data_IF_355469204177
#
_entry.id   IF_355469204177
#
_cell.length_a   1.000
_cell.length_b   1.000
_cell.length_c   1.000
_cell.angle_alpha   90.00
_cell.angle_beta   90.00
_cell.angle_gamma   90.00
#
_symmetry.space_group_name_H-M   'P 1'
#
loop_
_entity.id
_entity.type
_entity.pdbx_description
1 polymer ?
#
# COMPACT_ATOMS: atom_id res chain seq x y z
N UNK A 1 40.94 3.11 2.08
CA UNK A 1 39.45 3.56 2.55
C UNK A 1 38.41 2.60 2.20
N UNK A 2 37.78 1.71 3.00
CA UNK A 2 36.71 1.52 2.10
C UNK A 2 35.43 2.11 2.24
N UNK A 3 35.15 2.40 1.18
CA UNK A 3 33.28 3.65 0.71
C UNK A 3 32.46 2.65 1.69
N UNK A 4 31.75 3.05 2.47
CA UNK A 4 30.10 2.48 3.29
C UNK A 4 29.39 2.80 1.87
N UNK A 5 28.91 1.53 1.42
CA UNK A 5 27.59 1.77 0.02
C UNK A 5 26.66 2.11 0.68
N UNK A 6 26.45 2.31 1.87
CA UNK A 6 25.40 2.78 2.78
C UNK A 6 24.92 4.13 2.92
N UNK A 7 26.49 4.60 2.47
CA UNK A 7 26.63 6.48 2.58
C UNK A 7 26.02 6.68 1.17
N UNK A 8 25.64 5.76 -0.09
CA UNK A 8 25.97 6.27 -1.19
C UNK A 8 24.65 5.90 -1.65
N UNK A 9 23.38 5.61 -1.35
CA UNK A 9 22.34 4.80 -1.55
C UNK A 9 21.79 5.68 -2.96
N UNK A 10 20.97 5.62 -3.98
CA UNK A 10 20.44 6.68 -4.53
C UNK A 10 19.29 6.80 -4.07
N UNK A 11 18.82 7.64 -2.80
CA UNK A 11 18.17 8.00 -2.26
C UNK A 11 16.64 8.66 -3.28
N UNK A 12 15.61 8.37 -3.23
CA UNK A 12 14.11 9.48 -3.52
C UNK A 12 14.28 10.85 -3.18
N UNK A 13 14.49 11.68 -4.23
CA UNK A 13 14.21 12.98 -4.11
C UNK A 13 13.15 13.55 -3.78
N UNK A 14 13.47 14.80 -2.67
CA UNK A 14 11.82 15.45 -2.14
C UNK A 14 10.84 15.51 -3.29
N UNK A 15 11.21 16.09 -4.28
CA UNK A 15 9.79 15.91 -5.76
C UNK A 15 9.81 14.36 -6.12
N UNK A 16 10.24 14.31 -6.37
CA UNK A 16 10.30 12.85 -6.82
C UNK A 16 9.32 11.62 -5.85
N UNK A 17 9.63 12.16 -4.30
CA UNK A 17 8.41 11.93 -2.97
C UNK A 17 7.35 12.66 -3.27
N UNK A 18 6.99 13.58 -3.66
CA UNK A 18 5.60 13.92 -3.30
C UNK A 18 5.13 14.08 -4.92
N UNK A 19 5.58 13.59 -6.17
CA UNK A 19 5.17 13.14 -7.01
C UNK A 19 4.53 11.74 -6.93
N UNK A 20 4.84 11.03 -6.12
CA UNK A 20 4.34 9.54 -5.65
C UNK A 20 3.37 9.40 -4.57
N UNK A 21 3.65 10.18 -3.28
CA UNK A 21 3.24 10.44 -1.87
C UNK A 21 2.65 12.03 -1.39
N UNK A 22 2.27 12.58 -1.90
CA UNK A 22 2.75 14.07 -1.77
C UNK A 22 0.97 14.42 -1.44
N UNK A 23 0.30 13.47 -1.50
CA UNK A 23 -1.20 13.72 -1.34
C UNK A 23 -1.44 12.46 -0.47
N UNK A 24 -2.72 12.14 0.39
CA UNK A 24 -3.34 11.12 1.34
C UNK A 24 -3.94 10.36 -0.07
N UNK A 25 -4.81 10.90 -1.27
CA UNK A 25 -5.42 9.68 -2.12
C UNK A 25 -3.96 8.93 -3.04
N UNK A 26 -2.54 9.06 -2.97
CA UNK A 26 -1.63 9.09 -3.72
C UNK A 26 -0.80 7.78 -2.34
N UNK A 27 -1.04 8.20 -1.74
CA UNK A 27 -0.48 7.61 -0.16
C UNK A 27 -1.45 5.76 -0.21
N UNK A 28 -2.28 6.32 -0.24
CA UNK A 28 -3.56 5.23 -0.12
C UNK A 28 -3.27 3.98 -0.87
N UNK A 29 -3.62 4.82 -2.46
CA UNK A 29 -3.28 4.31 -3.77
C UNK A 29 -1.78 3.18 -3.90
N UNK A 30 -0.56 4.12 -3.41
CA UNK A 30 0.70 3.00 -3.15
C UNK A 30 0.62 2.37 -2.08
N UNK A 31 0.00 2.22 -1.09
CA UNK A 31 -0.43 1.31 -0.33
C UNK A 31 -1.07 0.10 -0.59
N UNK A 32 -2.22 0.77 -1.09
CA UNK A 32 -3.19 -0.52 -1.76
C UNK A 32 -2.11 -1.43 -2.80
N UNK A 33 -1.16 -0.72 -3.67
CA UNK A 33 -0.77 -1.65 -4.44
C UNK A 33 0.75 -2.36 -3.71
N UNK A 34 0.94 -1.84 -2.83
CA UNK A 34 2.27 -2.56 -2.05
C UNK A 34 1.32 -4.15 -0.82
N UNK A 35 0.47 -3.71 -0.77
CA UNK A 35 -0.21 -4.88 0.27
C UNK A 35 -0.55 -5.96 -1.08
N UNK A 36 -1.23 -5.28 -1.78
CA UNK A 36 -1.76 -5.94 -2.84
C UNK A 36 -1.46 -5.78 -4.34
N UNK A 37 -0.32 -6.41 -4.64
CA UNK A 37 0.28 -6.10 -6.45
C UNK A 37 -0.55 -6.90 -7.09
N UNK A 38 -1.69 -7.68 -6.81
CA UNK A 38 -2.75 -8.22 -7.84
C UNK A 38 -3.76 -8.20 -7.65
N UNK A 39 -4.02 -7.26 -6.96
CA UNK A 39 -5.51 -6.53 -7.25
C UNK A 39 -5.94 -7.32 -5.39
N UNK A 40 -7.00 -6.87 -4.64
CA UNK A 40 -7.44 -7.16 -3.07
C UNK A 40 -7.20 -8.67 -3.08
N UNK A 41 -6.57 -9.26 -2.09
CA UNK A 41 -6.87 -10.20 -1.39
C UNK A 41 -7.28 -10.53 0.29
N UNK A 42 -8.28 -10.82 0.82
CA UNK A 42 -8.57 -11.02 1.68
C UNK A 42 -7.04 -11.74 2.84
N UNK A 43 -7.63 -11.40 3.56
CA UNK A 43 -6.29 -11.72 4.29
C UNK A 43 -6.62 -13.13 5.37
N UNK A 44 -7.77 -13.51 5.82
CA UNK A 44 -8.19 -14.27 6.37
C UNK A 44 -9.00 -15.71 5.62
N UNK A 45 -9.30 -15.06 4.30
CA UNK A 45 -9.82 -16.39 3.60
C UNK A 45 -9.29 -16.37 1.58
N UNK A 46 -8.08 -15.27 1.39
CA UNK A 46 -7.67 -15.44 -0.07
C UNK A 46 -8.15 -14.83 -0.74
N UNK A 47 -9.98 -14.79 -0.70
CA UNK A 47 -10.67 -13.99 -1.87
C UNK A 47 -10.27 -12.86 -2.45
N UNK A 48 -10.39 -12.86 -3.54
CA UNK A 48 -10.03 -11.60 -4.53
C UNK A 48 -11.13 -10.80 -4.96
N UNK A 49 -12.30 -11.01 -3.98
CA UNK A 49 -13.44 -10.03 -4.01
C UNK A 49 -13.99 -9.51 -2.96
N UNK A 50 -13.96 -8.08 -2.87
CA UNK A 50 -14.74 -7.57 -1.78
C UNK A 50 -14.50 -6.18 -2.43
N UNK A 51 -15.33 -5.12 -1.42
CA UNK A 51 -15.69 -3.58 -1.97
C UNK A 51 -14.96 -2.49 -0.78
N UNK A 52 -14.79 -1.79 -1.43
CA UNK A 52 -14.49 -0.48 -0.30
C UNK A 52 -15.71 -0.07 0.40
N UNK A 53 -15.33 0.00 1.75
CA UNK A 53 -16.01 1.11 2.64
C UNK A 53 -15.34 2.16 2.66
N UNK A 54 -16.61 3.65 2.85
CA UNK A 54 -16.48 4.42 3.09
C UNK A 54 -15.43 4.90 4.13
N UNK A 55 -15.01 4.50 5.32
CA UNK A 55 -13.73 4.64 6.17
C UNK A 55 -12.68 4.23 5.36
N UNK A 56 -12.70 3.66 4.16
CA UNK A 56 -11.24 3.39 4.10
C UNK A 56 -10.98 1.69 4.34
N UNK A 57 -11.92 1.45 4.45
CA UNK A 57 -11.99 -0.36 4.73
C UNK A 57 -12.20 -1.50 3.61
N UNK A 58 -12.13 -2.52 3.53
CA UNK A 58 -11.95 -3.19 2.37
C UNK A 58 -12.66 -4.23 3.35
N UNK A 59 -14.00 -4.76 2.91
CA UNK A 59 -14.60 -5.61 3.01
C UNK A 59 -14.71 -6.92 2.15
N UNK A 60 -14.26 -7.82 2.30
CA UNK A 60 -14.32 -9.17 2.09
C UNK A 60 -16.05 -9.98 1.40
N UNK A 61 -16.82 -10.05 0.51
CA UNK A 61 -17.45 -10.53 -0.17
C UNK A 61 -17.77 -11.95 0.62
N UNK A 62 -16.51 -12.69 0.88
CA UNK A 62 -16.98 -13.73 1.22
C UNK A 62 -16.87 -14.27 2.55
N UNK A 63 -16.27 -13.83 3.35
CA UNK A 63 -16.26 -13.92 4.99
C UNK A 63 -16.51 -12.13 5.73
N UNK A 64 -16.99 -11.75 4.92
CA UNK A 64 -17.37 -10.36 5.61
C UNK A 64 -16.46 -9.70 5.99
N UNK A 65 -14.94 -10.11 6.41
CA UNK A 65 -13.73 -9.75 6.87
C UNK A 65 -13.41 -8.52 6.31
N UNK A 66 -13.41 -7.36 7.45
CA UNK A 66 -13.06 -5.74 6.91
C UNK A 66 -11.70 -5.65 7.34
N UNK A 67 -10.68 -5.18 6.53
CA UNK A 67 -9.50 -5.12 6.34
C UNK A 67 -9.20 -3.39 6.36
N UNK A 68 -7.83 -2.58 6.72
CA UNK A 68 -7.52 -1.58 6.36
C UNK A 68 -6.44 -1.76 5.72
N UNK A 69 -6.07 -0.42 4.68
CA UNK A 69 -4.54 -0.94 4.23
C UNK A 69 -3.63 -0.69 5.25
N UNK A 70 -3.60 -0.43 6.37
CA UNK A 70 -2.39 0.39 7.52
C UNK A 70 -2.56 -1.28 8.19
N UNK A 71 -3.51 -1.87 8.69
CA UNK A 71 -4.11 -2.70 10.14
C UNK A 71 -3.63 -4.48 9.40
#
# INVERSE_FOLDING_TARGET
MARNPIQFQPGLSLPAFLEQYGTEAQCRAALYRYRWPKGFVCPDCGNTTGCQLSRGLYQCHRCHHQTSLTA
#
